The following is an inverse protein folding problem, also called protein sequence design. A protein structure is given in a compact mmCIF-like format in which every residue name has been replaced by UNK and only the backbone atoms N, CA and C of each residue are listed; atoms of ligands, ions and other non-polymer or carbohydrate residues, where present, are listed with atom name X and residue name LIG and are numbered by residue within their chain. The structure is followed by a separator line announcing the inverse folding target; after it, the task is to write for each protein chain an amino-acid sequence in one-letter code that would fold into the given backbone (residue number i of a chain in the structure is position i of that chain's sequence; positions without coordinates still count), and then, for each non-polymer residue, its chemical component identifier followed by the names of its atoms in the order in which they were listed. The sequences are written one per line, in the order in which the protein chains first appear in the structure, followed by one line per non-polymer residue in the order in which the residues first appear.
data_IF_705712723249
#
_entry.id   IF_705712723249
#
_cell.length_a   1.000
_cell.length_b   1.000
_cell.length_c   1.000
_cell.angle_alpha   90.00
_cell.angle_beta   90.00
_cell.angle_gamma   90.00
#
_symmetry.space_group_name_H-M   'P 1'
#
loop_
_entity.id
_entity.type
_entity.pdbx_description
1 polymer ?
#
# COMPACT_ATOMS: atom_id res chain seq x y z
N UNK A 1 -0.97 -15.77 11.85
CA UNK A 1 -1.07 -14.92 10.45
C UNK A 1 -2.48 -14.09 10.69
N UNK A 2 -2.35 -13.00 11.11
CA UNK A 2 -3.52 -11.96 11.52
C UNK A 2 -3.81 -11.20 9.69
N UNK A 3 -5.24 -11.34 9.82
CA UNK A 3 -5.79 -11.00 8.77
C UNK A 3 -7.02 -9.66 8.38
N UNK A 4 -6.46 -8.43 8.52
CA UNK A 4 -7.17 -7.63 8.74
C UNK A 4 -7.83 -6.85 7.33
N UNK A 5 -9.08 -6.68 7.68
CA UNK A 5 -10.26 -5.73 6.72
C UNK A 5 -11.18 -4.82 7.50
N UNK A 6 -10.68 -3.15 6.56
CA UNK A 6 -11.05 -2.57 7.19
C UNK A 6 -11.88 -1.46 6.09
N UNK A 7 -12.91 -0.98 6.22
CA UNK A 7 -13.93 -0.11 4.92
C UNK A 7 -13.01 1.18 5.32
N UNK A 8 -12.71 1.57 3.99
CA UNK A 8 -12.03 3.19 3.70
C UNK A 8 -12.80 4.17 4.18
N UNK A 9 -14.15 3.88 4.44
CA UNK A 9 -14.56 5.32 4.83
C UNK A 9 -14.65 5.38 6.53
N UNK A 10 -13.85 4.23 7.18
CA UNK A 10 -13.38 3.89 8.81
C UNK A 10 -11.86 4.95 8.39
N UNK A 11 -11.14 5.10 7.18
CA UNK A 11 -10.06 5.59 7.30
C UNK A 11 -9.71 6.68 7.72
N UNK A 12 -9.72 7.43 8.67
CA UNK A 12 -8.92 8.91 9.39
C UNK A 12 -8.48 9.41 8.02
N UNK A 13 -8.57 10.87 7.78
CA UNK A 13 -7.38 11.48 6.99
C UNK A 13 -6.97 12.55 7.95
N UNK A 14 -5.99 13.03 7.71
CA UNK A 14 -5.23 14.52 8.60
C UNK A 14 -5.63 16.00 7.36
N UNK A 15 -6.06 17.08 7.71
CA UNK A 15 -6.75 18.21 7.07
C UNK A 15 -4.88 19.28 7.04
N UNK A 16 -4.53 19.68 6.01
CA UNK A 16 -4.02 20.72 5.70
C UNK A 16 -2.45 20.70 4.86
N UNK A 17 -2.21 21.28 3.76
CA UNK A 17 -1.39 21.93 3.03
C UNK A 17 -0.25 21.40 2.07
N UNK A 18 -0.53 21.42 0.84
CA UNK A 18 0.48 21.08 -0.48
C UNK A 18 1.94 20.97 -0.39
N UNK A 19 2.08 19.49 -0.26
CA UNK A 19 3.49 18.87 -0.77
C UNK A 19 3.63 18.70 -2.23
N UNK A 20 4.80 18.90 -2.90
CA UNK A 20 5.04 18.66 -4.06
C UNK A 20 5.79 17.34 -4.14
N UNK A 21 6.44 16.61 -2.86
CA UNK A 21 7.49 15.93 -2.78
C UNK A 21 6.41 14.37 -2.45
N UNK A 22 6.28 13.34 -2.61
CA UNK A 22 6.13 12.23 -2.50
C UNK A 22 7.09 11.00 -2.14
N UNK A 23 7.65 10.47 -1.19
CA UNK A 23 8.52 9.48 -0.36
C UNK A 23 7.52 8.36 -0.10
N UNK A 24 7.92 7.43 -1.20
CA UNK A 24 7.39 5.87 -0.71
C UNK A 24 8.46 4.84 -0.47
N UNK A 25 8.74 5.11 0.90
CA UNK A 25 9.92 4.56 1.79
C UNK A 25 9.57 3.30 2.52
N UNK A 26 9.58 1.77 1.82
CA UNK A 26 9.55 0.57 2.19
C UNK A 26 10.98 0.05 3.13
N UNK A 27 10.86 -0.98 4.06
CA UNK A 27 11.41 -1.47 4.95
C UNK A 27 11.61 -3.05 4.72
N UNK A 28 12.91 -3.76 4.28
CA UNK A 28 13.22 -5.19 4.12
C UNK A 28 14.15 -5.65 5.26
N UNK A 29 12.88 -6.92 5.70
CA UNK A 29 13.61 -7.74 6.75
C UNK A 29 15.00 -7.98 7.04
N UNK A 30 15.64 -6.97 7.58
CA UNK A 30 16.91 -7.94 8.15
C UNK A 30 17.68 -6.05 9.08
N UNK A 31 17.35 -6.83 10.40
CA UNK A 31 17.94 -6.30 11.51
C UNK A 31 17.69 -4.47 11.35
N UNK A 32 16.53 -4.26 12.72
CA UNK A 32 16.16 -2.87 12.75
C UNK A 32 15.94 -1.68 12.08
N UNK A 33 14.08 -1.61 11.76
CA UNK A 33 13.63 -1.41 11.33
C UNK A 33 12.71 0.17 11.46
N UNK A 34 12.80 1.47 11.36
CA UNK A 34 11.87 2.50 11.67
C UNK A 34 11.27 2.27 10.40
N UNK A 35 9.51 2.15 10.29
CA UNK A 35 8.88 2.69 9.17
C UNK A 35 8.40 3.80 9.20
N UNK A 36 9.08 5.00 8.46
CA UNK A 36 8.60 6.34 8.10
C UNK A 36 8.12 6.41 6.56
N UNK A 37 7.08 6.06 6.10
CA UNK A 37 6.49 6.11 5.05
C UNK A 37 5.78 7.69 4.90
N UNK A 38 6.42 9.03 4.10
CA UNK A 38 5.60 10.53 4.32
C UNK A 38 5.21 10.56 3.09
N UNK A 39 4.61 10.66 2.64
CA UNK A 39 3.48 11.41 1.72
C UNK A 39 1.84 10.80 1.18
N UNK A 40 1.61 9.22 2.03
CA UNK A 40 0.14 8.87 1.42
C UNK A 40 -0.81 9.27 2.24
N UNK A 41 -1.04 9.97 3.35
CA UNK A 41 -2.40 10.25 3.65
C UNK A 41 -3.04 11.29 2.57
N UNK A 42 -2.37 12.03 2.21
CA UNK A 42 -3.47 12.90 1.29
C UNK A 42 -3.27 12.62 -0.60
N UNK A 43 -2.95 11.38 -0.62
CA UNK A 43 -2.93 10.68 -1.94
C UNK A 43 -3.84 9.74 -1.63
N UNK A 44 -4.45 9.44 -0.88
CA UNK A 44 -5.73 8.22 -0.24
C UNK A 44 -7.06 8.67 -0.46
N UNK A 45 -6.88 10.49 -0.41
CA UNK A 45 -7.73 11.32 0.07
C UNK A 45 -9.17 11.12 -0.53
N UNK A 46 -10.30 10.74 -0.35
CA UNK A 46 -11.38 10.16 -0.77
C UNK A 46 -11.89 9.08 -1.31
N UNK A 47 -11.06 7.77 -1.41
CA UNK A 47 -10.61 6.68 -1.58
C UNK A 47 -12.27 5.91 -0.65
N UNK A 48 -12.39 4.98 -1.14
CA UNK A 48 -13.60 4.38 -0.93
C UNK A 48 -13.44 3.21 -1.34
N UNK A 49 -14.32 2.04 -0.09
CA UNK A 49 -14.11 0.66 -0.39
C UNK A 49 -13.32 0.21 0.37
N UNK A 50 -13.28 -1.22 0.74
CA UNK A 50 -11.99 -2.25 1.55
C UNK A 50 -10.55 -2.47 1.48
N UNK A 51 -10.05 -2.09 2.58
CA UNK A 51 -8.48 -2.40 2.37
C UNK A 51 -8.52 -4.11 3.16
N UNK A 52 -7.73 -4.97 2.63
CA UNK A 52 -7.61 -6.07 2.77
C UNK A 52 -5.90 -6.12 2.81
N UNK A 53 -4.91 -7.10 3.86
CA UNK A 53 -4.00 -7.29 3.92
C UNK A 53 -3.66 -8.15 4.63
N UNK A 54 -2.18 -8.49 5.28
CA UNK A 54 -1.41 -8.90 6.26
C UNK A 54 -0.37 -8.31 7.20
N UNK A 55 0.07 -8.47 8.30
CA UNK A 55 0.61 -8.16 9.30
C UNK A 55 1.91 -9.02 9.36
N UNK A 56 3.10 -9.05 9.53
CA UNK A 56 4.01 -9.86 9.97
C UNK A 56 5.26 -8.50 9.90
N UNK A 57 4.40 -8.49 11.51
CA UNK A 57 5.80 -7.64 12.47
C UNK A 57 6.39 -8.40 13.67
N UNK A 58 7.33 -8.05 13.75
CA UNK A 58 7.69 -8.78 15.67
C UNK A 58 7.95 -7.16 16.35
N UNK A 59 8.44 -5.96 15.63
CA UNK A 59 7.91 -4.74 16.33
C UNK A 59 6.99 -3.91 16.47
N UNK A 60 6.66 -3.15 17.72
CA UNK A 60 5.76 -2.84 18.21
C UNK A 60 5.81 -1.28 17.86
N UNK A 61 4.91 -0.76 17.57
CA UNK A 61 5.10 1.10 17.30
C UNK A 61 4.03 1.44 18.33
N UNK A 62 5.11 2.16 19.21
CA UNK A 62 4.38 3.10 20.28
C UNK A 62 4.45 4.91 19.92
N UNK A 63 3.71 5.71 20.26
CA UNK A 63 3.59 7.06 20.70
C UNK A 63 4.81 7.57 21.55
N UNK A 64 5.57 8.21 21.11
CA UNK A 64 6.69 8.85 22.31
C UNK A 64 5.71 9.41 23.17
N UNK A 65 6.35 9.60 24.55
CA UNK A 65 5.69 10.32 25.22
C UNK A 65 5.87 12.05 25.09
N UNK A 66 4.78 13.00 24.76
CA UNK A 66 4.19 14.02 24.66
C UNK A 66 4.19 14.30 23.05
N UNK A 67 4.31 13.04 22.33
CA UNK A 67 3.69 12.93 20.71
C UNK A 67 2.56 13.68 20.94
N UNK A 68 2.46 15.13 19.64
CA UNK A 68 0.90 14.91 19.33
C UNK A 68 -0.01 13.65 18.90
N UNK A 69 -1.64 13.57 19.10
CA UNK A 69 -2.18 12.70 18.70
C UNK A 69 -2.00 11.94 16.67
N UNK A 70 -2.04 11.16 16.77
CA UNK A 70 -2.02 10.91 15.14
C UNK A 70 -3.06 9.79 15.01
N UNK A 71 -3.75 9.99 13.99
CA UNK A 71 -4.96 9.22 13.29
C UNK A 71 -4.85 8.04 13.20
N UNK A 72 -5.52 7.20 13.41
CA UNK A 72 -5.19 5.37 13.30
C UNK A 72 -6.23 5.12 11.65
N UNK A 73 -5.41 4.77 11.02
CA UNK A 73 -6.64 4.81 9.49
C UNK A 73 -6.92 3.34 8.95
N UNK A 74 -6.44 2.12 9.96
CA UNK A 74 -6.51 0.92 10.21
C UNK A 74 -7.10 0.29 11.16
N UNK A 75 -8.13 1.14 11.71
CA UNK A 75 -8.53 0.31 13.13
C UNK A 75 -8.34 -1.07 13.64
N UNK A 76 -9.11 -1.34 12.69
CA UNK A 76 -9.35 -3.20 12.86
C UNK A 76 -8.31 -3.72 12.70
N UNK A 77 -7.06 -3.15 12.38
CA UNK A 77 -5.66 -4.16 12.68
C UNK A 77 -4.71 -3.58 13.20
N UNK A 78 -4.81 -2.23 14.42
CA UNK A 78 -3.44 -1.61 14.77
C UNK A 78 -2.91 -0.68 13.70
N UNK A 79 -2.65 -1.50 12.64
CA UNK A 79 -1.48 -1.56 11.54
C UNK A 79 -0.74 -0.37 11.28
N UNK A 80 -1.01 0.94 12.03
CA UNK A 80 -0.61 2.42 11.52
C UNK A 80 -0.59 3.32 12.20
N UNK A 81 -0.16 4.48 11.68
CA UNK A 81 -0.41 5.95 12.08
C UNK A 81 -0.35 6.94 10.76
N UNK A 82 -1.22 8.06 11.31
CA UNK A 82 -1.24 8.72 9.78
C UNK A 82 -1.04 10.32 10.53
N UNK A 83 -0.31 11.55 9.92
CA UNK A 83 -0.47 12.77 10.17
C UNK A 83 0.40 13.53 9.32
N UNK A 84 -0.55 14.49 8.96
CA UNK A 84 -0.44 15.54 7.79
C UNK A 84 -0.14 14.33 6.74
N UNK A 85 0.73 14.73 6.14
CA UNK A 85 0.78 14.10 4.42
C UNK A 85 1.47 12.56 4.66
N UNK A 86 2.02 12.13 5.85
CA UNK A 86 2.60 11.25 6.38
C UNK A 86 1.61 9.81 6.94
N UNK A 87 1.55 8.27 6.16
CA UNK A 87 0.94 7.48 6.53
C UNK A 87 2.16 6.44 6.89
N UNK A 88 2.20 5.83 8.17
CA UNK A 88 2.91 4.70 8.50
C UNK A 88 2.33 3.56 8.75
N UNK A 89 1.98 2.26 7.94
CA UNK A 89 1.44 1.28 7.83
C UNK A 89 2.53 -0.35 7.82
N UNK A 90 1.89 -1.21 8.94
CA UNK A 90 2.14 -2.37 8.69
C UNK A 90 1.53 -3.41 8.05
N UNK A 91 0.62 -2.79 7.57
CA UNK A 91 -0.20 -3.35 6.39
C UNK A 91 0.81 -3.79 5.22
N UNK A 92 1.03 -5.26 5.14
CA UNK A 92 1.29 -5.42 3.64
C UNK A 92 0.10 -5.81 2.72
N UNK A 93 0.13 -5.72 1.32
CA UNK A 93 -0.59 -5.97 0.29
C UNK A 93 -1.31 -4.27 0.19
N UNK A 94 -1.37 -3.21 0.79
CA UNK A 94 -1.95 -1.86 0.42
C UNK A 94 -2.19 -1.64 -0.22
N UNK A 95 -1.15 -1.58 -1.59
CA UNK A 95 -1.45 -1.08 -2.91
C UNK A 95 -1.73 -2.18 -3.82
N UNK A 96 -1.91 -3.27 -3.57
CA UNK A 96 -2.89 -4.52 -3.81
C UNK A 96 -4.64 -4.44 -4.08
N UNK A 97 -4.27 -4.06 -2.86
CA UNK A 97 -5.96 -3.15 -3.11
C UNK A 97 -5.88 -1.95 -4.21
N UNK A 98 -7.41 -2.04 -5.60
CA UNK A 98 -7.58 -1.55 -6.61
C UNK A 98 -7.97 -0.14 -6.16
N UNK A 99 -8.84 -0.34 -5.08
CA UNK A 99 -9.28 1.79 -4.61
C UNK A 99 -8.28 1.99 -3.73
N UNK A 100 -6.80 1.65 -3.38
CA UNK A 100 -6.24 2.64 -3.28
C UNK A 100 -5.13 2.95 -3.86
N UNK A 101 -4.92 1.90 -4.77
CA UNK A 101 -3.66 2.26 -6.12
C UNK A 101 -4.98 3.18 -7.09
N UNK A 102 -6.49 2.77 -7.30
CA UNK A 102 -6.86 3.79 -7.89
C UNK A 102 -6.85 5.34 -7.58
N UNK A 103 -7.13 5.66 -6.65
CA UNK A 103 -6.80 7.26 -5.70
C UNK A 103 -5.60 7.42 -5.31
N UNK A 104 -4.55 6.24 -5.23
CA UNK A 104 -3.41 7.14 -4.71
C UNK A 104 -2.59 7.42 -6.51
N UNK A 105 -3.15 6.76 -7.76
CA UNK A 105 -2.76 7.13 -9.00
C UNK A 105 -3.57 8.59 -9.27
N UNK A 106 -5.13 8.57 -9.38
CA UNK A 106 -5.58 9.76 -9.41
C UNK A 106 -4.94 11.06 -8.66
N UNK A 107 -4.66 10.88 -7.92
CA UNK A 107 -3.89 11.74 -6.87
C UNK A 107 -2.66 12.48 -7.63
N UNK A 108 -1.67 11.35 -7.69
CA UNK A 108 -0.59 11.79 -9.07
C UNK A 108 -0.68 12.68 -9.69
N UNK A 109 -1.59 11.94 -10.25
CA UNK A 109 -2.06 12.98 -11.74
C UNK A 109 -2.35 13.81 -11.85
N UNK A 110 -3.13 14.38 -10.54
CA UNK A 110 -4.09 15.40 -10.34
C UNK A 110 -2.96 16.42 -9.63
N UNK A 111 -1.74 16.23 -9.15
CA UNK A 111 -0.68 17.09 -8.23
C UNK A 111 0.33 17.47 -9.56
N UNK A 112 0.55 16.17 -10.49
CA UNK A 112 1.62 15.98 -11.54
C UNK A 112 1.37 16.92 -12.88
N UNK A 113 -0.16 17.21 -13.06
CA UNK A 113 -0.30 17.93 -13.96
C UNK A 113 -1.33 17.68 -14.97
N UNK A 114 -0.25 16.02 -15.61
CA UNK A 114 -0.59 15.73 -16.86
C UNK A 114 -2.41 15.21 -16.75
N UNK A 115 -2.98 14.84 -17.35
CA UNK A 115 -4.59 13.69 -17.73
C UNK A 115 -3.74 12.58 -17.03
N UNK A 116 -4.61 11.60 -16.76
CA UNK A 116 -4.46 10.30 -16.44
C UNK A 116 -4.94 9.65 -18.02
N UNK A 117 -4.11 8.90 -18.42
CA UNK A 117 -4.53 7.53 -19.65
C UNK A 117 -5.77 7.03 -18.98
N UNK A 118 -6.77 6.97 -20.38
CA UNK A 118 -7.54 6.07 -20.53
C UNK A 118 -7.33 4.56 -20.02
N UNK A 119 -7.10 3.91 -19.10
CA UNK A 119 -6.84 2.60 -18.65
C UNK A 119 -5.25 2.64 -19.04
N UNK A 120 -5.03 1.35 -18.04
CA UNK A 120 -3.88 0.31 -18.36
C UNK A 120 -4.01 -0.36 -19.80
N UNK A 121 -3.20 -0.63 -20.80
CA UNK A 121 -3.45 -1.99 -21.33
C UNK A 121 -3.32 -3.13 -20.76
N UNK A 122 -4.29 -3.82 -20.83
CA UNK A 122 -4.18 -5.61 -20.07
C UNK A 122 -2.99 -6.04 -20.02
N UNK A 123 -2.23 -6.05 -19.03
CA UNK A 123 -0.91 -6.53 -18.54
C UNK A 123 -1.28 -8.18 -19.03
N UNK A 124 -0.40 -8.63 -19.29
CA UNK A 124 -0.90 -9.78 -19.50
C UNK A 124 -0.43 -10.61 -17.56
N UNK A 125 -1.42 -11.61 -17.49
CA UNK A 125 -0.91 -11.68 -16.36
C UNK A 125 0.42 -12.29 -15.62
N UNK A 126 0.58 -11.40 -14.52
CA UNK A 126 2.60 -11.72 -14.46
C UNK A 126 2.32 -13.57 -13.96
N UNK A 127 1.81 -14.08 -13.62
CA UNK A 127 1.61 -15.34 -13.64
C UNK A 127 1.74 -16.57 -14.84
N UNK A 128 0.89 -15.84 -15.64
CA UNK A 128 0.80 -16.30 -17.01
C UNK A 128 2.28 -16.14 -17.85
N UNK A 129 2.87 -15.10 -17.20
CA UNK A 129 3.44 -14.50 -18.40
C UNK A 129 5.41 -15.57 -17.50
N UNK A 130 5.29 -15.66 -16.21
CA UNK A 130 5.99 -16.46 -15.24
C UNK A 130 6.00 -17.76 -16.01
N UNK A 131 5.10 -18.27 -16.17
CA UNK A 131 3.74 -19.70 -16.80
C UNK A 131 4.79 -19.85 -18.19
N UNK A 132 4.97 -19.22 -18.82
CA UNK A 132 5.47 -19.04 -20.14
C UNK A 132 6.88 -18.91 -20.06
N UNK A 133 7.64 -18.35 -19.14
CA UNK A 133 8.81 -18.43 -19.28
C UNK A 133 9.61 -19.31 -18.54
N UNK A 134 8.61 -20.39 -17.49
CA UNK A 134 8.85 -21.75 -17.45
C UNK A 134 8.79 -22.36 -18.10
N UNK A 135 7.84 -22.58 -19.00
CA UNK A 135 7.49 -23.37 -19.95
C UNK A 135 8.48 -23.76 -21.18
N UNK A 136 9.09 -22.42 -21.73
CA UNK A 136 9.69 -22.07 -22.43
C UNK A 136 11.43 -22.90 -22.43
N UNK A 137 11.38 -22.72 -20.98
CA UNK A 137 13.10 -22.80 -20.46
C UNK A 137 13.57 -24.21 -19.85
N UNK A 138 12.27 -24.84 -19.08
CA UNK A 138 12.26 -26.14 -18.43
C UNK A 138 11.50 -26.94 -18.93
N UNK A 139 11.77 -28.16 -18.98
CA UNK A 139 10.69 -29.58 -19.67
C UNK A 139 10.02 -29.78 -18.17
N UNK A 140 9.03 -29.50 -18.53
CA UNK A 140 7.39 -29.73 -17.47
C UNK A 140 6.71 -31.18 -18.17
N UNK A 141 7.53 -32.06 -18.99
CA UNK A 141 7.18 -33.11 -19.04
C UNK A 141 6.71 -34.08 -18.10
N UNK A 142 7.60 -34.26 -16.90
CA UNK A 142 7.67 -34.74 -15.75
C UNK A 142 6.39 -34.61 -14.46
N UNK A 143 6.12 -32.96 -14.90
CA UNK A 143 5.21 -32.77 -13.94
C UNK A 143 3.63 -33.04 -14.50
N UNK A 144 3.20 -33.14 -15.81
CA UNK A 144 2.35 -33.43 -17.03
C UNK A 144 1.83 -34.52 -16.92
N UNK A 145 2.87 -35.59 -16.34
CA UNK A 145 2.82 -36.97 -16.96
C UNK A 145 2.55 -37.59 -18.07
N UNK A 146 3.00 -37.08 -19.10
CA UNK A 146 3.12 -37.04 -20.31
C UNK A 146 4.70 -37.96 -20.53
#
# INVERSE_FOLDING_TARGET
MDTGSTPLSDVLLPSGTNAHTVLVAGTASHVGKSTVAAGLCRLLAGAEGTVSGYEIHIGETRLLDGADPVDRPFPAASAGAATGDVLGTYLHGLFENEPVRAAFVDRVFERAGPDRPAGSPPADDPLDRAAALVGDSVDLGPLFGR
#
